data_IF_933354183739
#
_entry.id   IF_933354183739
#
_cell.length_a   1.000
_cell.length_b   1.000
_cell.length_c   1.000
_cell.angle_alpha   90.00
_cell.angle_beta   90.00
_cell.angle_gamma   90.00
#
_symmetry.space_group_name_H-M   'P 1'
#
loop_
_entity.id
_entity.type
_entity.pdbx_description
1 polymer ?
#
# COMPACT_ATOMS: atom_id res chain seq x y z
N UNK A 1 38.45 -24.39 -40.43
CA UNK A 1 39.68 -24.07 -39.60
C UNK A 1 39.19 -23.59 -38.29
N UNK A 2 40.34 -24.46 -37.37
CA UNK A 2 40.86 -24.65 -35.99
C UNK A 2 39.60 -23.67 -35.20
N UNK A 3 39.03 -24.85 -34.31
CA UNK A 3 38.53 -24.95 -32.87
C UNK A 3 39.58 -24.28 -31.88
N UNK A 4 39.49 -23.30 -31.05
CA UNK A 4 40.03 -23.70 -29.69
C UNK A 4 39.00 -24.01 -28.39
N UNK A 5 39.30 -25.19 -28.00
CA UNK A 5 38.65 -25.41 -26.71
C UNK A 5 39.71 -24.77 -25.61
N UNK A 6 39.18 -23.82 -24.68
CA UNK A 6 39.78 -23.61 -23.29
C UNK A 6 38.79 -24.42 -22.11
N UNK A 7 39.19 -24.98 -21.76
CA UNK A 7 38.95 -25.86 -20.36
C UNK A 7 38.77 -25.45 -19.13
N UNK A 8 37.92 -25.54 -18.40
CA UNK A 8 37.42 -25.57 -17.09
C UNK A 8 38.86 -25.88 -16.10
N UNK A 9 39.27 -24.76 -15.12
CA UNK A 9 40.09 -25.92 -14.06
C UNK A 9 38.82 -25.73 -13.16
N UNK A 10 38.31 -27.04 -12.68
CA UNK A 10 37.94 -27.22 -11.00
C UNK A 10 38.77 -27.05 -10.18
N UNK A 11 39.07 -25.82 -8.84
CA UNK A 11 39.87 -26.08 -7.65
C UNK A 11 38.90 -26.51 -6.71
N UNK A 12 38.95 -28.14 -6.20
CA UNK A 12 38.09 -28.49 -4.71
C UNK A 12 38.81 -28.23 -3.60
N UNK A 13 38.06 -27.40 -2.53
CA UNK A 13 39.42 -27.32 -1.80
C UNK A 13 38.60 -28.30 -0.61
N UNK A 14 38.65 -29.60 -0.21
CA UNK A 14 38.81 -30.14 0.84
C UNK A 14 39.27 -29.88 2.18
N UNK A 15 38.67 -29.34 3.27
CA UNK A 15 38.98 -29.30 4.42
C UNK A 15 38.49 -30.67 5.41
N UNK A 16 39.50 -31.41 5.41
CA UNK A 16 39.24 -32.49 6.91
C UNK A 16 39.31 -32.00 8.28
N UNK A 17 38.31 -31.89 8.93
CA UNK A 17 37.94 -31.75 10.35
C UNK A 17 38.42 -33.21 11.11
N UNK A 18 39.26 -33.51 11.69
CA UNK A 18 39.76 -34.25 12.35
C UNK A 18 38.68 -34.19 13.73
N UNK A 19 38.21 -35.87 13.79
CA UNK A 19 37.40 -36.15 15.73
C UNK A 19 38.34 -36.69 16.54
N UNK A 20 38.69 -35.96 17.67
CA UNK A 20 39.41 -36.44 18.69
C UNK A 20 38.17 -36.59 19.51
N UNK A 21 38.08 -37.95 20.10
CA UNK A 21 37.10 -38.50 20.78
C UNK A 21 37.83 -38.50 22.62
N UNK A 22 37.62 -37.96 23.73
CA UNK A 22 37.64 -38.31 25.06
C UNK A 22 37.06 -38.56 26.06
N UNK A 23 36.59 -39.33 26.14
CA UNK A 23 36.49 -39.40 28.12
C UNK A 23 35.03 -38.64 28.63
N UNK A 24 34.36 -39.80 28.95
CA UNK A 24 32.78 -39.56 30.25
C UNK A 24 33.35 -39.18 31.51
N UNK A 25 32.51 -38.30 31.96
CA UNK A 25 32.35 -38.30 33.38
C UNK A 25 30.84 -37.67 33.53
N UNK A 26 29.80 -38.13 34.20
CA UNK A 26 28.71 -38.31 35.20
C UNK A 26 28.85 -37.18 36.15
N UNK A 27 28.29 -36.33 36.48
CA UNK A 27 27.80 -35.78 37.70
C UNK A 27 27.17 -34.48 37.64
N UNK A 28 26.25 -34.18 38.43
CA UNK A 28 24.94 -34.03 38.29
C UNK A 28 24.16 -31.66 38.14
N UNK A 29 23.12 -31.83 37.97
CA UNK A 29 22.13 -30.98 38.05
C UNK A 29 22.85 -29.41 38.20
N UNK A 30 22.35 -28.63 37.46
CA UNK A 30 22.36 -27.05 37.72
C UNK A 30 22.05 -26.26 36.67
N UNK A 31 20.46 -26.07 36.69
CA UNK A 31 19.93 -24.62 35.79
C UNK A 31 19.44 -24.26 34.44
N UNK A 32 19.03 -25.20 34.13
CA UNK A 32 17.82 -23.83 32.40
C UNK A 32 18.33 -22.99 32.91
N UNK A 33 19.43 -21.93 32.31
CA UNK A 33 19.62 -20.37 32.50
C UNK A 33 18.47 -19.86 31.33
N UNK A 34 17.83 -19.20 31.29
CA UNK A 34 16.82 -18.53 30.36
C UNK A 34 17.65 -17.84 29.53
N UNK A 35 17.93 -18.73 28.09
CA UNK A 35 17.87 -17.49 26.98
C UNK A 35 17.07 -16.82 26.43
N UNK A 36 16.07 -16.42 27.27
CA UNK A 36 15.11 -15.81 26.39
C UNK A 36 15.03 -14.28 27.02
N UNK A 37 15.71 -14.04 28.20
CA UNK A 37 14.94 -12.35 28.94
C UNK A 37 15.87 -11.75 27.97
N UNK A 38 16.38 -11.53 27.03
CA UNK A 38 17.17 -10.29 26.67
C UNK A 38 16.68 -9.76 25.11
N UNK A 39 15.34 -10.08 24.91
CA UNK A 39 14.67 -9.55 23.80
C UNK A 39 13.49 -8.76 23.94
N UNK A 40 13.52 -8.82 25.51
CA UNK A 40 12.22 -7.62 25.95
C UNK A 40 12.10 -6.22 26.39
N UNK A 41 13.58 -6.30 26.69
CA UNK A 41 14.46 -4.85 27.44
C UNK A 41 14.50 -3.47 26.23
N UNK A 42 14.60 -4.11 24.89
CA UNK A 42 14.81 -3.21 23.83
C UNK A 42 13.52 -2.50 23.31
N UNK A 43 12.33 -2.49 23.95
CA UNK A 43 11.05 -2.10 23.36
C UNK A 43 10.68 -1.53 24.37
N UNK A 44 11.41 -0.93 25.87
CA UNK A 44 10.71 -0.31 26.49
C UNK A 44 10.83 1.83 26.46
N UNK A 45 11.21 1.98 25.38
CA UNK A 45 11.42 3.40 25.21
C UNK A 45 11.14 4.00 24.01
N UNK A 46 10.80 3.44 22.67
CA UNK A 46 10.20 3.83 21.70
C UNK A 46 9.13 4.37 21.23
N UNK A 47 8.79 5.51 21.08
CA UNK A 47 7.29 6.44 21.16
C UNK A 47 6.89 5.65 19.65
N UNK A 48 5.71 5.00 19.54
CA UNK A 48 5.02 4.51 18.34
C UNK A 48 5.12 6.11 17.93
N UNK A 49 5.20 5.92 16.09
CA UNK A 49 5.36 6.71 15.08
C UNK A 49 3.95 6.06 14.54
N UNK A 50 2.62 7.13 14.47
CA UNK A 50 1.70 6.81 13.93
C UNK A 50 1.32 7.80 12.65
N UNK A 51 0.87 7.21 11.91
CA UNK A 51 0.45 7.99 10.91
C UNK A 51 -0.84 6.92 10.11
N UNK A 52 -1.39 8.10 9.10
CA UNK A 52 -3.05 7.61 8.80
C UNK A 52 -2.81 8.24 7.11
N UNK A 53 -4.07 6.90 7.09
CA UNK A 53 -3.87 7.07 5.50
C UNK A 53 -5.62 7.39 5.02
N UNK A 54 -6.19 7.75 4.03
CA UNK A 54 -7.16 7.37 3.20
C UNK A 54 -7.16 7.37 1.71
N UNK A 55 -7.77 6.44 1.30
CA UNK A 55 -8.37 5.91 -0.16
C UNK A 55 -9.80 6.41 -0.68
N UNK A 56 -9.92 6.62 -1.78
CA UNK A 56 -11.14 7.85 -2.19
C UNK A 56 -11.17 7.54 -3.94
N UNK A 57 -12.26 6.82 -4.39
CA UNK A 57 -12.19 6.84 -5.83
C UNK A 57 -13.35 8.10 -5.41
N UNK A 58 -13.00 8.81 -6.74
CA UNK A 58 -13.80 9.73 -6.66
C UNK A 58 -15.07 10.19 -8.06
N UNK A 59 -15.10 9.18 -8.35
CA UNK A 59 -16.18 8.93 -9.46
C UNK A 59 -15.97 10.20 -10.59
N UNK A 60 -15.25 9.55 -11.59
CA UNK A 60 -14.75 10.53 -12.52
C UNK A 60 -14.51 12.05 -12.33
N UNK A 61 -13.96 12.52 -11.43
CA UNK A 61 -13.77 14.05 -11.07
C UNK A 61 -13.03 14.58 -11.71
N UNK A 62 -13.59 15.64 -12.97
CA UNK A 62 -12.65 16.56 -13.46
C UNK A 62 -13.42 15.96 -15.00
N UNK A 63 -14.25 14.87 -15.06
CA UNK A 63 -14.86 14.22 -16.18
C UNK A 63 -16.34 14.71 -16.28
N UNK A 64 -17.19 15.11 -15.23
CA UNK A 64 -18.10 16.09 -15.23
C UNK A 64 -18.60 16.84 -16.27
N UNK A 65 -19.60 16.74 -17.08
CA UNK A 65 -20.15 17.18 -18.47
C UNK A 65 -20.65 18.51 -18.16
N UNK A 66 -21.28 18.60 -16.76
CA UNK A 66 -21.97 20.04 -15.82
C UNK A 66 -21.12 20.66 -15.69
N UNK A 67 -20.61 21.75 -16.56
CA UNK A 67 -19.99 22.99 -16.11
C UNK A 67 -19.32 23.11 -14.77
N UNK A 68 -18.53 24.55 -15.52
CA UNK A 68 -16.93 24.55 -14.36
C UNK A 68 -17.32 24.79 -12.80
N UNK A 69 -18.58 25.58 -12.40
CA UNK A 69 -19.54 25.41 -11.43
C UNK A 69 -19.69 23.97 -10.41
N UNK A 70 -19.97 23.09 -11.78
CA UNK A 70 -20.32 21.58 -11.31
C UNK A 70 -19.07 21.23 -10.31
N UNK A 71 -18.19 21.02 -11.29
CA UNK A 71 -16.77 20.48 -10.89
C UNK A 71 -16.22 20.99 -9.41
N UNK A 72 -16.38 23.14 -9.31
CA UNK A 72 -15.72 23.21 -8.23
C UNK A 72 -16.78 22.58 -6.94
N UNK A 73 -18.29 22.88 -7.00
CA UNK A 73 -18.88 22.36 -5.52
C UNK A 73 -18.77 20.36 -5.71
N UNK A 74 -18.27 19.78 -6.52
CA UNK A 74 -18.10 18.17 -6.29
C UNK A 74 -16.50 18.35 -5.39
N UNK A 75 -15.21 19.09 -6.06
CA UNK A 75 -14.68 19.60 -5.26
C UNK A 75 -14.54 19.42 -3.59
N UNK A 76 -15.21 20.37 -3.43
CA UNK A 76 -15.74 21.22 -2.51
C UNK A 76 -16.36 19.69 -1.59
N UNK A 77 -17.10 19.03 -1.76
CA UNK A 77 -17.25 18.04 -0.96
C UNK A 77 -16.50 16.80 -1.20
N UNK A 78 -15.82 16.58 -2.21
CA UNK A 78 -14.81 15.22 -1.91
C UNK A 78 -13.61 15.89 -1.20
N UNK A 79 -13.06 17.46 -0.85
CA UNK A 79 -12.38 17.68 0.50
C UNK A 79 -12.82 17.24 1.49
N UNK A 80 -14.10 18.51 1.65
CA UNK A 80 -14.93 17.81 3.13
C UNK A 80 -15.17 16.75 3.43
N UNK A 81 -15.13 15.93 2.76
CA UNK A 81 -15.09 13.96 3.38
C UNK A 81 -13.88 13.53 3.67
N UNK A 82 -12.61 14.31 2.86
CA UNK A 82 -11.24 14.11 3.62
C UNK A 82 -10.77 14.35 4.81
N UNK A 83 -11.62 16.02 5.20
CA UNK A 83 -11.34 16.79 5.93
C UNK A 83 -11.60 16.31 7.22
N UNK A 84 -12.52 15.36 7.39
CA UNK A 84 -13.52 14.78 8.44
C UNK A 84 -12.31 13.75 9.40
N UNK A 85 -11.25 13.42 8.75
CA UNK A 85 -9.94 12.57 9.28
C UNK A 85 -8.62 13.29 9.26
N UNK A 86 -8.41 14.27 8.22
CA UNK A 86 -7.39 14.91 7.81
C UNK A 86 -6.24 14.18 8.09
N UNK A 87 -6.46 13.31 6.49
CA UNK A 87 -5.18 12.32 6.99
C UNK A 87 -3.68 12.60 6.32
N UNK A 88 -2.36 11.41 6.59
CA UNK A 88 -1.34 12.21 6.26
C UNK A 88 -1.23 11.71 5.11
N UNK A 89 -1.75 10.55 4.19
CA UNK A 89 -1.69 10.26 3.23
C UNK A 89 -3.09 9.96 2.47
N UNK A 90 -3.40 10.59 1.20
CA UNK A 90 -4.34 10.60 0.35
C UNK A 90 -4.19 9.89 -0.46
N UNK A 91 -4.84 8.36 -1.04
CA UNK A 91 -4.63 8.39 -2.92
C UNK A 91 -6.26 8.28 -3.00
N UNK A 92 -6.58 9.00 -4.29
CA UNK A 92 -7.61 9.32 -5.25
C UNK A 92 -7.63 8.36 -6.10
N UNK A 93 -8.55 7.86 -6.84
CA UNK A 93 -9.14 7.02 -7.78
C UNK A 93 -9.95 7.57 -9.12
N UNK A 94 -10.55 7.55 -9.93
CA UNK A 94 -10.73 7.99 -10.89
C UNK A 94 -10.68 9.53 -10.54
N UNK A 95 -9.46 10.03 -10.80
CA UNK A 95 -8.81 11.34 -10.45
C UNK A 95 -8.63 11.87 -11.80
N UNK A 96 -9.65 12.53 -12.86
CA UNK A 96 -9.12 12.21 -14.48
C UNK A 96 -8.18 12.91 -14.99
N UNK A 97 -8.13 14.23 -14.01
CA UNK A 97 -6.70 14.94 -14.34
C UNK A 97 -6.23 15.49 -13.21
N UNK A 98 -4.87 15.40 -13.28
CA UNK A 98 -3.65 16.39 -12.25
C UNK A 98 -4.46 18.05 -11.62
N UNK A 99 -5.41 18.80 -12.76
CA UNK A 99 -5.89 19.94 -12.53
C UNK A 99 -7.13 19.19 -10.88
N UNK A 100 -7.52 17.84 -11.66
CA UNK A 100 -8.94 17.67 -10.76
C UNK A 100 -8.10 17.59 -9.43
N UNK A 101 -7.05 16.74 -9.05
CA UNK A 101 -6.45 16.15 -8.14
C UNK A 101 -5.93 17.53 -7.27
N UNK A 102 -5.25 18.37 -7.78
CA UNK A 102 -5.08 19.80 -7.64
C UNK A 102 -5.73 20.59 -6.73
N UNK A 103 -6.79 20.89 -7.40
CA UNK A 103 -7.85 21.51 -7.36
C UNK A 103 -8.61 20.98 -5.75
N UNK A 104 -8.72 19.60 -5.77
CA UNK A 104 -9.36 19.00 -4.43
C UNK A 104 -8.46 18.98 -3.40
N UNK A 105 -7.20 18.86 -3.68
CA UNK A 105 -6.09 19.30 -2.77
C UNK A 105 -5.80 20.97 -2.15
N UNK A 106 -6.43 21.84 -2.81
CA UNK A 106 -6.50 22.92 -2.48
C UNK A 106 -7.64 23.19 -1.49
N UNK A 107 -8.53 22.66 -1.90
CA UNK A 107 -9.76 22.77 -0.97
C UNK A 107 -9.70 22.22 0.51
N UNK A 108 -8.40 21.29 0.70
CA UNK A 108 -8.71 20.86 2.13
C UNK A 108 -7.84 21.96 2.69
N UNK A 109 -8.69 21.65 3.97
CA UNK A 109 -8.49 22.84 5.22
C UNK A 109 -6.98 23.08 5.30
N UNK A 110 -6.31 22.14 5.98
CA UNK A 110 -5.11 22.22 5.39
C UNK A 110 -4.10 22.14 4.80
N UNK A 111 -4.41 22.50 3.10
CA UNK A 111 -3.89 22.45 1.84
C UNK A 111 -2.32 22.73 1.69
N UNK A 112 -1.99 23.55 2.79
CA UNK A 112 -0.41 24.27 2.48
C UNK A 112 0.70 23.35 2.99
N UNK A 113 -0.13 22.46 3.98
CA UNK A 113 0.67 21.32 4.25
C UNK A 113 0.74 19.72 3.48
N UNK A 114 0.12 19.88 2.01
CA UNK A 114 -0.01 18.61 1.29
C UNK A 114 0.54 19.21 -0.04
N UNK A 115 1.62 18.11 -0.30
CA UNK A 115 1.87 17.80 -1.92
C UNK A 115 1.13 17.00 -2.35
N UNK A 116 1.24 16.98 -3.96
CA UNK A 116 0.20 15.79 -4.88
C UNK A 116 1.54 15.26 -5.69
N UNK A 117 1.55 14.19 -6.11
CA UNK A 117 2.32 13.10 -7.28
C UNK A 117 0.96 12.84 -7.83
N UNK A 118 1.05 13.32 -9.05
CA UNK A 118 0.27 12.21 -9.34
C UNK A 118 0.62 11.25 -10.92
N UNK A 119 -0.58 10.72 -11.20
CA UNK A 119 0.10 9.59 -11.80
C UNK A 119 0.33 9.71 -13.65
N UNK A 120 0.77 9.29 -14.45
CA UNK A 120 1.28 9.56 -15.77
C UNK A 120 -0.25 9.76 -16.35
N UNK A 121 -0.14 10.72 -16.98
CA UNK A 121 -2.05 11.08 -18.07
C UNK A 121 -1.88 9.09 -18.65
N UNK A 122 -3.82 9.45 -18.35
CA UNK A 122 -4.41 8.42 -18.07
C UNK A 122 -4.32 7.23 -17.12
N UNK A 123 -3.25 7.25 -16.12
CA UNK A 123 -3.11 6.87 -15.43
C UNK A 123 -4.74 7.03 -14.04
N UNK A 124 -5.21 8.34 -14.14
CA UNK A 124 -6.33 8.45 -13.55
C UNK A 124 -6.16 8.18 -12.14
N UNK A 125 -5.33 8.12 -11.33
CA UNK A 125 -4.70 8.01 -9.95
C UNK A 125 -4.02 9.25 -9.59
N UNK A 126 -3.94 9.73 -8.03
CA UNK A 126 -3.07 10.80 -7.73
C UNK A 126 -2.77 10.00 -6.25
N UNK A 127 -1.60 10.90 -5.56
CA UNK A 127 -1.11 10.14 -4.21
C UNK A 127 -0.95 12.05 -3.43
N UNK A 128 -2.27 12.21 -2.39
CA UNK A 128 -1.40 13.62 -1.84
C UNK A 128 -0.72 13.03 -0.21
N UNK A 129 0.41 14.20 0.00
CA UNK A 129 0.48 13.64 1.47
C UNK A 129 0.91 14.77 2.30
N UNK A 130 1.38 14.75 3.67
CA UNK A 130 1.62 15.79 4.36
C UNK A 130 3.04 15.57 4.13
N UNK A 131 3.61 17.40 3.80
CA UNK A 131 4.92 17.28 3.47
C UNK A 131 5.35 17.99 4.91
N UNK A 132 4.97 17.84 6.11
CA UNK A 132 4.89 18.56 7.21
C UNK A 132 6.07 17.33 8.18
N UNK A 133 5.09 15.94 7.80
CA UNK A 133 4.86 14.58 8.40
C UNK A 133 6.27 13.51 7.42
N UNK A 134 6.38 13.54 5.73
CA UNK A 134 6.98 13.23 4.99
C UNK A 134 7.54 13.64 4.12
N UNK A 135 8.42 12.93 3.03
CA UNK A 135 9.25 13.51 2.60
C UNK A 135 9.05 12.52 1.23
N UNK A 136 8.73 13.21 0.22
CA UNK A 136 8.74 12.24 -1.07
C UNK A 136 10.28 12.21 -1.65
N UNK A 137 11.22 10.96 -1.16
CA UNK A 137 12.45 10.13 -2.10
C UNK A 137 12.17 9.92 -3.65
N UNK A 138 11.37 9.39 -4.48
CA UNK A 138 11.17 8.51 -5.37
C UNK A 138 9.34 8.24 -5.99
N UNK A 139 9.47 8.13 -7.03
CA UNK A 139 8.34 7.95 -8.03
C UNK A 139 8.22 7.83 -9.14
N UNK A 140 7.03 6.91 -9.68
CA UNK A 140 7.42 6.48 -10.98
C UNK A 140 5.62 5.78 -11.51
N UNK A 141 5.53 5.83 -12.17
CA UNK A 141 4.28 5.14 -13.12
C UNK A 141 4.32 4.41 -14.53
N UNK A 142 4.08 3.32 -14.24
CA UNK A 142 4.15 2.48 -15.75
C UNK A 142 2.25 1.58 -15.88
N UNK A 143 2.58 1.75 -17.17
CA UNK A 143 1.13 0.46 -17.22
C UNK A 143 1.05 -0.73 -17.25
N UNK A 144 0.23 -1.29 -16.46
CA UNK A 144 -0.03 -2.47 -16.03
C UNK A 144 -0.89 -3.67 -17.02
N UNK A 145 -2.01 -2.62 -17.49
CA UNK A 145 -3.01 -3.27 -18.54
C UNK A 145 -3.62 -2.39 -19.82
N UNK A 146 -3.94 -3.03 -20.96
CA UNK A 146 -4.83 -2.23 -21.76
C UNK A 146 -5.47 -2.99 -22.30
N UNK A 147 -6.55 -1.50 -22.28
CA UNK A 147 -8.08 -1.71 -22.51
C UNK A 147 -8.14 -2.90 -24.04
N UNK A 148 -8.75 -3.76 -24.08
CA UNK A 148 -8.96 -4.82 -25.01
C UNK A 148 -7.64 -5.67 -24.98
N UNK A 149 -6.96 -6.31 -23.67
CA UNK A 149 -5.58 -7.16 -24.09
C UNK A 149 -5.76 -8.16 -23.73
N UNK A 150 -5.42 -9.44 -23.70
CA UNK A 150 -5.53 -10.80 -23.59
C UNK A 150 -6.24 -11.29 -22.57
N UNK A 151 -6.68 -10.29 -21.17
CA UNK A 151 -7.04 -10.28 -19.88
C UNK A 151 -8.45 -9.93 -20.13
N UNK A 152 -9.15 -9.16 -21.03
CA UNK A 152 -10.12 -8.45 -21.32
C UNK A 152 -10.47 -7.33 -20.56
N UNK A 153 -9.18 -6.67 -20.30
CA UNK A 153 -9.30 -5.30 -19.98
C UNK A 153 -10.29 -4.54 -20.29
N UNK A 154 -11.10 -3.55 -19.46
CA UNK A 154 -11.24 -2.79 -20.12
C UNK A 154 -11.69 -1.66 -20.59
N UNK A 155 -10.46 -1.07 -19.87
CA UNK A 155 -9.58 0.05 -19.16
C UNK A 155 -7.94 -0.28 -19.64
N UNK A 156 -7.48 1.41 -19.93
CA UNK A 156 -6.06 0.97 -19.40
C UNK A 156 -5.77 1.37 -17.73
N UNK A 157 -4.77 0.40 -17.41
CA UNK A 157 -4.78 0.76 -16.38
C UNK A 157 -3.22 0.83 -15.98
N UNK A 158 -2.40 1.64 -14.84
CA UNK A 158 -1.38 1.91 -14.17
C UNK A 158 -1.04 1.90 -13.04
N UNK A 159 0.09 0.80 -12.73
CA UNK A 159 0.93 1.18 -11.60
C UNK A 159 1.47 2.55 -11.27
N UNK A 160 1.18 3.09 -10.32
CA UNK A 160 1.82 4.37 -9.91
C UNK A 160 2.30 3.92 -8.29
N UNK A 161 3.55 4.50 -8.31
CA UNK A 161 3.78 4.56 -6.71
C UNK A 161 4.75 5.48 -6.44
N UNK A 162 4.81 5.99 -5.07
CA UNK A 162 5.31 6.79 -4.35
C UNK A 162 6.41 6.12 -3.04
N UNK A 163 7.21 6.59 -2.99
CA UNK A 163 8.19 6.50 -1.94
C UNK A 163 8.72 7.42 -1.35
N UNK A 164 7.77 7.31 0.34
CA UNK A 164 7.92 8.38 1.05
C UNK A 164 8.81 8.02 2.03
N UNK A 165 9.74 9.13 3.09
CA UNK A 165 10.48 9.07 4.30
C UNK A 165 9.16 9.66 5.37
N UNK A 166 9.24 9.24 6.89
CA UNK A 166 8.81 9.93 7.46
C UNK A 166 9.86 10.52 7.81
N UNK A 167 9.71 11.90 8.11
CA UNK A 167 10.65 12.71 8.52
C UNK A 167 11.73 12.65 10.06
N UNK A 168 10.55 12.23 10.84
CA UNK A 168 10.83 12.06 12.61
C UNK A 168 12.01 10.83 12.50
N UNK A 169 11.32 9.54 12.29
CA UNK A 169 11.74 8.89 11.88
C UNK A 169 13.03 7.95 10.94
N UNK A 170 13.08 8.96 10.05
CA UNK A 170 13.85 8.29 8.56
C UNK A 170 13.20 7.48 8.30
N UNK A 171 12.21 6.16 8.22
CA UNK A 171 11.60 5.15 7.86
C UNK A 171 11.25 5.37 6.51
N UNK A 172 11.54 5.14 5.60
CA UNK A 172 10.77 4.77 4.39
C UNK A 172 10.00 3.69 4.23
N UNK A 173 8.87 3.97 2.96
CA UNK A 173 8.04 2.67 2.81
C UNK A 173 7.63 3.53 0.98
N UNK A 174 6.74 2.32 0.19
CA UNK A 174 6.10 2.97 -0.61
C UNK A 174 4.68 2.91 -0.87
N UNK A 175 4.13 3.45 -1.21
CA UNK A 175 2.38 3.43 -1.41
C UNK A 175 1.86 3.50 -2.66
N UNK A 176 0.92 2.78 -2.98
CA UNK A 176 0.37 2.56 -4.32
C UNK A 176 -1.07 2.98 -4.32
N UNK A 177 -1.18 3.82 -5.04
CA UNK A 177 -2.64 3.88 -5.05
C UNK A 177 -3.07 3.09 -6.23
N UNK A 178 -4.00 2.24 -5.84
CA UNK A 178 -4.72 0.79 -6.35
C UNK A 178 -5.94 1.28 -7.36
N UNK A 179 -5.73 1.40 -8.23
CA UNK A 179 -7.15 0.72 -9.51
C UNK A 179 -6.70 0.07 -10.50
N UNK A 180 -6.99 -0.90 -10.01
CA UNK A 180 -7.39 -2.12 -10.88
C UNK A 180 -8.70 -2.35 -11.51
N UNK A 181 -8.52 -3.41 -13.01
CA UNK A 181 -9.94 -3.08 -13.66
C UNK A 181 -10.94 -4.39 -12.98
N UNK A 182 -12.13 -3.63 -13.07
CA UNK A 182 -13.40 -4.79 -12.53
C UNK A 182 -13.47 -6.18 -13.46
N UNK A 183 -12.82 -6.15 -14.17
CA UNK A 183 -13.02 -8.01 -15.24
C UNK A 183 -11.97 -8.65 -14.54
N UNK A 184 -12.34 -9.45 -14.17
CA UNK A 184 -11.64 -10.76 -12.91
C UNK A 184 -10.27 -11.40 -13.95
N UNK A 185 -10.37 -11.72 -14.65
CA UNK A 185 -8.58 -12.03 -15.37
C UNK A 185 -8.21 -10.73 -15.69
N UNK A 186 -8.54 -9.43 -15.75
CA UNK A 186 -7.21 -8.09 -16.06
C UNK A 186 -7.35 -8.06 -14.19
N UNK A 187 -7.86 -7.78 -13.65
CA UNK A 187 -7.70 -7.22 -11.95
C UNK A 187 -6.50 -8.16 -11.38
N UNK A 188 -6.54 -9.95 -11.53
CA UNK A 188 -5.93 -10.75 -11.22
C UNK A 188 -4.11 -10.66 -12.00
N UNK A 189 -4.56 -10.29 -13.23
CA UNK A 189 -3.02 -10.21 -13.78
C UNK A 189 -2.72 -8.39 -13.61
N UNK A 190 -3.02 -7.49 -13.53
CA UNK A 190 -3.17 -6.33 -12.72
C UNK A 190 -2.27 -6.64 -11.28
N UNK A 191 -2.52 -7.42 -10.47
CA UNK A 191 -2.21 -7.22 -8.91
C UNK A 191 -0.81 -8.21 -9.19
N UNK A 192 -1.04 -9.30 -10.31
CA UNK A 192 0.42 -10.08 -10.10
C UNK A 192 1.51 -8.79 -10.66
N UNK A 193 1.10 -8.51 -11.58
CA UNK A 193 2.33 -7.08 -12.38
C UNK A 193 2.89 -6.38 -11.15
N UNK A 194 1.32 -5.74 -10.46
CA UNK A 194 1.60 -4.79 -8.97
C UNK A 194 2.93 -5.42 -8.12
N UNK A 195 2.65 -6.95 -7.74
CA UNK A 195 3.23 -7.54 -6.51
C UNK A 195 4.76 -8.33 -7.44
N UNK A 196 4.73 -8.12 -8.25
CA UNK A 196 6.20 -8.91 -8.86
C UNK A 196 6.98 -7.32 -8.97
N UNK A 197 6.52 -6.28 -9.59
CA UNK A 197 7.61 -4.94 -9.39
C UNK A 197 7.82 -4.33 -8.21
N UNK A 198 6.83 -4.48 -7.52
CA UNK A 198 7.51 -4.58 -5.98
C UNK A 198 8.27 -5.65 -5.12
N UNK A 199 8.35 -6.92 -5.46
CA UNK A 199 9.73 -7.64 -5.30
C UNK A 199 10.94 -7.33 -5.89
N UNK A 200 10.98 -6.89 -7.43
CA UNK A 200 11.67 -6.78 -8.58
C UNK A 200 12.40 -5.23 -7.90
N UNK A 201 11.12 -4.73 -7.61
CA UNK A 201 11.67 -2.63 -7.50
C UNK A 201 12.11 -2.47 -6.40
N UNK A 202 11.57 -2.92 -5.30
CA UNK A 202 10.93 -2.40 -3.86
C UNK A 202 11.51 -3.66 -2.95
N UNK A 203 12.18 -4.24 -3.22
CA UNK A 203 12.62 -4.95 -2.10
C UNK A 203 13.24 -4.52 -1.06
N UNK A 204 12.93 -5.70 0.40
CA UNK A 204 12.98 -4.97 1.46
C UNK A 204 12.55 -3.64 1.88
N UNK A 205 11.59 -2.62 1.46
CA UNK A 205 10.76 -1.42 1.58
C UNK A 205 9.34 -1.99 2.06
N UNK A 206 9.08 -1.36 3.29
CA UNK A 206 7.55 -1.66 3.40
C UNK A 206 6.53 -1.21 2.36
N UNK A 207 5.58 -1.70 1.87
CA UNK A 207 4.49 -1.32 0.84
C UNK A 207 3.27 -0.71 1.32
N UNK A 208 2.50 -0.04 1.56
CA UNK A 208 1.29 0.43 1.94
C UNK A 208 0.00 0.07 -0.09
N UNK A 209 -0.48 -0.58 -0.34
CA UNK A 209 -1.60 -0.51 -1.58
C UNK A 209 -2.78 -0.05 -0.81
N UNK A 210 -3.28 1.15 -1.27
CA UNK A 210 -4.88 1.44 -1.10
C UNK A 210 -5.41 2.25 -1.84
N UNK A 211 -6.68 1.85 -2.46
CA UNK A 211 -7.67 2.00 -3.55
C UNK A 211 -8.71 1.36 -4.21
N UNK A 212 -9.15 1.53 -4.90
CA UNK A 212 -10.12 0.80 -5.63
C UNK A 212 -9.60 -1.12 -6.48
N UNK A 213 -9.97 -2.02 -5.64
CA UNK A 213 -9.57 -3.13 -6.04
C UNK A 213 -10.63 -3.89 -6.97
N UNK A 214 -11.36 -3.09 -7.15
CA UNK A 214 -12.87 -3.86 -8.11
C UNK A 214 -13.24 -5.19 -8.09
N UNK A 215 -12.63 -5.89 -6.36
CA UNK A 215 -12.17 -7.35 -6.24
C UNK A 215 -13.51 -7.12 -4.52
N UNK A 216 -13.78 -8.01 -3.96
CA UNK A 216 -14.44 -8.98 -2.65
C UNK A 216 -13.51 -9.28 -2.01
N UNK A 217 -13.05 -8.84 -0.33
CA UNK A 217 -12.31 -9.01 0.14
C UNK A 217 -12.02 -10.71 -0.31
N UNK A 218 -12.58 -12.13 -0.39
CA UNK A 218 -12.72 -13.21 -0.50
C UNK A 218 -11.75 -13.43 -2.14
N UNK A 219 -12.25 -12.39 -2.68
CA UNK A 219 -11.66 -12.81 -4.29
C UNK A 219 -10.00 -12.42 -4.17
N UNK A 220 -9.50 -11.46 -3.54
CA UNK A 220 -8.47 -11.18 -3.20
C UNK A 220 -7.13 -12.00 -1.93
N UNK A 221 -8.00 -12.75 -1.52
CA UNK A 221 -7.20 -13.39 -0.79
C UNK A 221 -6.04 -14.48 -1.60
N UNK A 222 -7.21 -14.82 -2.82
CA UNK A 222 -6.52 -15.79 -3.26
C UNK A 222 -5.93 -15.36 -4.59
N UNK A 223 -5.64 -14.10 -4.50
CA UNK A 223 -5.04 -13.27 -5.92
C UNK A 223 -3.53 -13.17 -5.56
N UNK A 224 -2.49 -12.51 -6.11
CA UNK A 224 -1.52 -11.99 -5.35
C UNK A 224 -1.58 -11.50 -4.62
N UNK A 225 -2.34 -10.44 -4.06
CA UNK A 225 -2.23 -10.13 -2.38
C UNK A 225 -2.24 -10.92 -1.45
N UNK A 226 -2.78 -11.59 -1.55
CA UNK A 226 -3.18 -12.77 -0.63
C UNK A 226 -1.89 -13.84 -0.54
N UNK A 227 -1.36 -14.81 -1.59
CA UNK A 227 -0.13 -14.87 -1.78
C UNK A 227 0.55 -14.99 -1.17
N UNK A 228 1.19 -13.86 -1.74
CA UNK A 228 2.27 -12.84 -1.39
C UNK A 228 2.22 -12.15 0.23
N UNK A 229 0.90 -12.24 1.13
CA UNK A 229 1.15 -12.35 2.45
C UNK A 229 0.53 -10.81 2.77
N UNK A 230 0.12 -9.94 1.72
CA UNK A 230 -0.40 -8.41 2.11
C UNK A 230 -1.26 -9.01 3.61
N UNK A 231 -1.27 -8.07 4.36
CA UNK A 231 -2.59 -8.20 5.81
C UNK A 231 -3.45 -7.12 5.20
N UNK A 232 -4.55 -7.30 4.92
CA UNK A 232 -5.79 -6.55 5.22
C UNK A 232 -5.66 -5.15 6.65
N UNK A 233 -5.62 -4.07 6.25
CA UNK A 233 -5.43 -3.23 7.38
C UNK A 233 -7.09 -3.13 8.00
N UNK A 234 -8.22 -3.73 7.17
CA UNK A 234 -9.65 -3.91 7.87
C UNK A 234 -9.86 -4.81 8.58
N UNK A 235 -9.30 -6.25 8.16
CA UNK A 235 -8.94 -7.34 8.99
C UNK A 235 -7.97 -7.31 10.71
N UNK A 236 -6.99 -6.45 10.04
CA UNK A 236 -5.65 -6.54 11.60
C UNK A 236 -5.78 -5.00 12.65
N UNK A 237 -6.92 -4.27 12.38
CA UNK A 237 -6.58 -3.11 12.89
C UNK A 237 -7.44 -3.70 14.31
N UNK A 238 -6.25 -2.86 15.27
CA UNK A 238 -6.94 -3.04 16.61
C UNK A 238 -8.53 -2.33 16.78
N UNK A 239 -8.74 -1.64 16.34
CA UNK A 239 -9.97 -0.99 16.51
C UNK A 239 -10.58 -0.87 15.00
N UNK A 240 -11.50 -1.53 14.78
CA UNK A 240 -12.61 -1.55 13.32
C UNK A 240 -13.75 -1.20 13.64
N UNK A 241 -14.18 0.49 12.82
CA UNK A 241 -15.97 0.64 13.45
C UNK A 241 -16.52 0.21 11.63
N UNK A 242 -15.98 -0.14 10.93
CA UNK A 242 -17.03 -0.64 9.61
C UNK A 242 -16.55 -2.15 8.94
N UNK A 243 -16.22 -2.93 10.00
CA UNK A 243 -16.03 -4.57 9.51
C UNK A 243 -16.91 -5.07 8.27
N UNK A 244 -17.92 -4.75 8.09
CA UNK A 244 -18.76 -5.37 7.38
C UNK A 244 -19.46 -4.22 6.40
N UNK A 245 -19.04 -2.73 6.34
CA UNK A 245 -19.96 -1.77 5.60
C UNK A 245 -19.27 -1.59 4.08
N UNK A 246 -20.08 -1.69 3.51
CA UNK A 246 -20.12 -1.15 1.83
C UNK A 246 -19.06 -0.74 1.47
N UNK A 247 -18.19 -0.37 1.02
CA UNK A 247 -17.13 0.81 0.32
C UNK A 247 -17.74 1.48 -1.22
N UNK A 248 -18.34 0.63 -1.66
CA UNK A 248 -19.59 1.04 -3.28
C UNK A 248 -20.77 0.94 -2.96
N UNK A 249 -21.82 2.37 -3.26
CA UNK A 249 -22.88 2.67 -3.27
C UNK A 249 -23.54 2.30 -4.27
N UNK A 250 -22.94 1.64 -5.72
CA UNK A 250 -23.50 1.55 -6.83
C UNK A 250 -24.30 -0.18 -6.85
N UNK A 251 -25.66 -0.50 -7.77
CA UNK A 251 -25.92 -1.20 -7.90
C UNK A 251 -25.47 -2.78 -7.19
N UNK A 252 -25.81 -3.62 -6.30
CA UNK A 252 -25.34 -4.74 -5.82
C UNK A 252 -23.96 -4.25 -4.36
N UNK A 253 -23.75 -3.34 -4.48
CA UNK A 253 -23.15 -2.44 -3.49
C UNK A 253 -21.61 -3.43 -3.06
N UNK A 254 -20.59 -3.45 -1.79
CA UNK A 254 -19.87 -4.29 -1.89
C UNK A 254 -18.46 -3.51 -1.22
N UNK A 255 -17.77 -4.38 -0.55
CA UNK A 255 -16.11 -3.95 0.11
C UNK A 255 -15.51 -3.77 -1.41
N UNK A 256 -15.13 -3.09 -2.06
CA UNK A 256 -14.98 -3.06 -3.00
C UNK A 256 -12.48 -2.19 -3.08
N UNK A 257 -13.20 -1.09 -2.13
CA UNK A 257 -12.19 -0.36 -1.71
C UNK A 257 -11.53 -1.03 -0.19
N UNK A 258 -10.31 -0.76 -0.77
CA UNK A 258 -9.17 -1.64 0.65
C UNK A 258 -8.07 -1.29 0.93
N UNK A 259 -7.59 -1.09 1.92
CA UNK A 259 -5.86 -1.19 2.54
C UNK A 259 -4.94 -1.95 2.85
N UNK A 260 -3.96 -2.79 2.17
CA UNK A 260 -3.01 -3.57 2.19
C UNK A 260 -1.61 -2.83 2.78
N UNK A 261 -1.20 -4.08 3.78
CA UNK A 261 0.09 -3.25 3.80
C UNK A 261 0.99 -5.01 4.25
N UNK A 262 2.28 -4.60 3.65
CA UNK A 262 3.14 -5.58 4.14
C UNK A 262 4.58 -4.52 4.77
N UNK A 263 4.77 -5.17 5.85
CA UNK A 263 6.41 -4.93 6.24
C UNK A 263 7.43 -5.64 5.47
N UNK A 264 8.63 -4.90 5.50
CA UNK A 264 9.80 -5.68 5.33
C UNK A 264 10.61 -6.40 6.35
N UNK A 265 11.45 -7.05 6.26
CA UNK A 265 11.73 -8.36 6.36
C UNK A 265 13.10 -7.43 7.88
N UNK A 266 12.99 -6.26 7.52
CA UNK A 266 13.80 -5.59 8.66
C UNK A 266 13.04 -4.20 9.73
N UNK A 267 12.10 -4.50 8.93
CA UNK A 267 10.92 -3.69 9.55
C UNK A 267 9.84 -3.83 10.49
N UNK A 268 10.14 -4.14 12.16
CA UNK A 268 9.60 -4.98 12.77
C UNK A 268 8.32 -3.76 13.27
N UNK A 269 7.26 -4.21 12.96
CA UNK A 269 5.75 -3.65 13.48
C UNK A 269 4.62 -2.92 13.05
N UNK A 270 5.03 -2.43 11.50
CA UNK A 270 3.84 -2.04 11.11
C UNK A 270 2.45 -2.36 11.05
N UNK A 271 1.46 -1.72 12.09
CA UNK A 271 0.40 -2.39 12.45
C UNK A 271 -0.67 -1.71 11.84
N UNK A 272 -1.73 -1.88 11.63
CA UNK A 272 -3.28 -1.20 11.17
C UNK A 272 -3.52 -1.12 12.91
N UNK A 273 -3.67 -0.01 13.55
CA UNK A 273 -4.71 0.35 14.22
C UNK A 273 -5.64 0.71 14.47
N UNK A 274 -6.40 1.74 13.24
CA UNK A 274 -7.55 1.94 13.28
C UNK A 274 -7.82 2.24 11.63
N UNK A 275 -9.36 1.02 11.34
CA UNK A 275 -10.34 1.23 10.05
C UNK A 275 -11.47 1.91 10.30
N UNK A 276 -11.49 2.67 9.30
CA UNK A 276 -13.52 3.27 9.23
C UNK A 276 -13.34 3.42 7.73
N UNK A 277 -14.95 3.19 7.25
CA UNK A 277 -15.59 3.51 6.41
C UNK A 277 -16.39 5.01 5.99
N UNK A 278 -15.76 5.81 5.91
CA UNK A 278 -16.84 7.32 6.07
C UNK A 278 -18.01 7.22 5.18
N UNK A 279 -19.31 7.21 6.78
CA UNK A 279 -20.58 6.83 5.97
C UNK A 279 -21.09 8.45 5.75
N UNK A 280 -20.46 9.20 5.61
CA UNK A 280 -21.81 10.75 5.30
C UNK A 280 -22.35 10.99 4.31
N UNK A 281 -23.10 9.44 4.01
CA UNK A 281 -23.58 9.76 2.55
C UNK A 281 -24.46 11.02 1.58
N UNK A 282 -24.94 11.51 2.88
CA UNK A 282 -25.80 12.75 2.25
C UNK A 282 -24.76 13.47 1.41
N UNK A 283 -23.33 13.54 1.92
CA UNK A 283 -22.58 14.39 1.47
C UNK A 283 -21.57 14.24 0.98
N UNK A 284 -21.50 12.50 0.77
CA UNK A 284 -21.02 12.17 -0.26
C UNK A 284 -21.01 12.58 -1.98
N UNK A 285 -20.25 13.12 -2.62
CA UNK A 285 -20.49 13.08 -3.70
C UNK A 285 -20.09 12.42 -4.70
N UNK A 286 -19.76 10.88 -4.64
CA UNK A 286 -18.76 9.86 -5.26
C UNK A 286 -20.01 8.94 -4.90
N UNK A 287 -20.01 7.62 -5.44
CA UNK A 287 -20.72 6.10 -5.59
C UNK A 287 -19.62 5.33 -4.61
N UNK A 288 -18.70 5.99 -4.38
CA UNK A 288 -17.69 4.95 -3.41
C UNK A 288 -17.72 5.91 -2.42
N UNK A 289 -17.34 5.12 -0.85
CA UNK A 289 -17.19 5.62 0.48
C UNK A 289 -15.46 5.46 0.70
N UNK A 290 -15.03 7.00 1.21
CA UNK A 290 -13.10 6.93 1.46
C UNK A 290 -13.56 5.57 2.62
N UNK A 291 -11.98 4.93 2.20
CA UNK A 291 -11.77 4.17 3.70
C UNK A 291 -10.98 4.55 4.01
N UNK A 292 -10.91 4.84 5.64
CA UNK A 292 -9.98 5.38 6.12
C UNK A 292 -9.09 4.22 7.16
N UNK A 293 -7.41 4.26 7.67
CA UNK A 293 -6.74 3.54 8.24
C UNK A 293 -5.62 4.59 9.04
N UNK A 294 -5.43 4.23 10.17
CA UNK A 294 -4.02 4.17 11.00
C UNK A 294 -3.05 3.34 11.27
N UNK A 295 -2.23 3.61 11.28
CA UNK A 295 -1.22 2.62 11.07
C UNK A 295 -0.28 3.26 12.56
N UNK A 296 0.57 2.11 13.03
CA UNK A 296 1.39 2.65 13.89
C UNK A 296 2.88 1.30 13.32
N UNK A 297 4.47 2.07 13.50
CA UNK A 297 5.57 1.31 13.56
C UNK A 297 6.27 2.07 14.16
N UNK A 298 7.12 0.67 15.10
CA UNK A 298 8.44 1.03 15.93
C UNK A 298 9.65 1.00 14.50
N UNK A 299 10.75 1.89 15.66
CA UNK A 299 11.44 1.96 15.05
C UNK A 299 12.72 0.88 14.80
#
# INVERSE_FOLDING_TARGET
MRIKRISALLLALTLLFAFAACGAKETPDGEDANENEQSEEDEEGMTPISFSVLTYNTQNAGRDKSGEDSHDAKYKKLAAMIDQKKPDIIALQECATTDAANSIRKKLADKDNYNLVSGSSGAHTALIYNKTVFEKTASGCQQIGTAGDETGSAYDRYLQWVRLRHIESGIEFVVIPIHVDYVKAAYLAQLQKITDYLKENQAGVSAILMGDFNAQPSSLKSSAIGTEHYYSAREQATENKSKNTDTFLGEGGGIIDHVFYKSSVGFRGLKSQYYEVLTSDENNPSDHRPVYAEFSFGK
#
